data_IF_777168900522
#
_entry.id   IF_777168900522
#
_cell.length_a   1.000
_cell.length_b   1.000
_cell.length_c   1.000
_cell.angle_alpha   90.00
_cell.angle_beta   90.00
_cell.angle_gamma   90.00
#
_symmetry.space_group_name_H-M   'P 1'
#
loop_
_entity.id
_entity.type
_entity.pdbx_description
1 polymer ?
#
# COMPACT_ATOMS: atom_id res chain seq x y z
N UNK A 1 -47.66 -58.19 -19.44
CA UNK A 1 -46.49 -58.58 -19.42
C UNK A 1 -44.86 -57.47 -19.69
N UNK A 2 -44.57 -56.91 -18.84
CA UNK A 2 -43.18 -56.64 -19.11
C UNK A 2 -43.36 -55.02 -19.28
N UNK A 3 -42.31 -53.97 -18.20
CA UNK A 3 -41.72 -53.73 -17.13
C UNK A 3 -41.26 -51.85 -17.13
N UNK A 4 -41.19 -51.67 -16.38
CA UNK A 4 -40.53 -50.51 -16.27
C UNK A 4 -41.02 -49.04 -16.50
N UNK A 5 -41.12 -48.14 -15.49
CA UNK A 5 -39.63 -47.43 -14.99
C UNK A 5 -40.26 -46.74 -14.03
N UNK A 6 -39.79 -46.19 -12.31
CA UNK A 6 -39.78 -45.33 -11.56
C UNK A 6 -39.13 -44.10 -11.98
N UNK A 7 -39.67 -42.51 -11.84
CA UNK A 7 -39.18 -41.54 -12.00
C UNK A 7 -39.70 -40.89 -10.93
N UNK A 8 -39.33 -41.08 -9.27
CA UNK A 8 -39.69 -39.90 -8.35
C UNK A 8 -38.87 -38.80 -8.98
N UNK A 9 -39.35 -37.55 -9.16
CA UNK A 9 -38.68 -36.56 -8.87
C UNK A 9 -38.70 -35.51 -7.90
N UNK A 10 -37.47 -36.38 -6.94
CA UNK A 10 -37.22 -35.22 -5.50
C UNK A 10 -35.90 -34.37 -5.98
N UNK A 11 -36.43 -33.22 -6.34
CA UNK A 11 -35.63 -32.21 -6.45
C UNK A 11 -34.90 -31.92 -5.42
N UNK A 12 -34.06 -32.33 -4.34
CA UNK A 12 -33.33 -31.52 -3.88
C UNK A 12 -32.40 -29.91 -4.08
N UNK A 13 -33.50 -29.17 -3.99
CA UNK A 13 -32.59 -27.40 -4.15
C UNK A 13 -31.56 -27.99 -3.07
N UNK A 14 -30.48 -28.19 -3.53
CA UNK A 14 -29.05 -27.62 -2.46
C UNK A 14 -28.97 -26.14 -2.59
N UNK A 15 -29.84 -25.50 -2.16
CA UNK A 15 -29.31 -23.71 -2.26
C UNK A 15 -28.37 -24.01 -0.59
N UNK A 16 -27.18 -24.04 -1.26
CA UNK A 16 -25.70 -24.21 -0.68
C UNK A 16 -25.76 -22.38 -0.04
N UNK A 17 -26.02 -21.64 1.00
CA UNK A 17 -25.50 -20.77 1.78
C UNK A 17 -24.50 -20.59 1.81
N UNK A 18 -23.44 -20.08 0.63
CA UNK A 18 -21.83 -19.68 0.90
C UNK A 18 -21.84 -18.96 1.55
N UNK A 19 -21.72 -18.88 3.03
CA UNK A 19 -21.31 -17.81 4.00
C UNK A 19 -19.95 -17.54 3.94
N UNK A 20 -19.58 -16.16 3.48
CA UNK A 20 -17.86 -15.87 3.37
C UNK A 20 -17.94 -15.82 4.80
N UNK A 21 -16.37 -16.15 4.93
CA UNK A 21 -15.97 -16.33 6.04
C UNK A 21 -15.90 -14.68 6.79
N UNK A 22 -15.71 -14.42 7.91
CA UNK A 22 -15.50 -12.85 8.27
C UNK A 22 -13.46 -12.49 7.91
N UNK A 23 -13.76 -11.54 8.10
CA UNK A 23 -12.42 -10.81 7.37
C UNK A 23 -11.77 -10.16 9.02
N UNK A 24 -10.85 -11.45 9.59
CA UNK A 24 -9.92 -10.91 10.51
C UNK A 24 -8.70 -9.61 10.33
N UNK A 25 -9.18 -8.85 10.54
CA UNK A 25 -8.28 -7.46 10.43
C UNK A 25 -7.01 -7.47 11.18
N UNK A 26 -6.19 -7.13 10.05
CA UNK A 26 -4.63 -6.58 11.26
C UNK A 26 -4.16 -6.16 11.80
N UNK A 27 -3.53 -6.42 12.75
CA UNK A 27 -3.60 -5.63 13.96
C UNK A 27 -3.02 -3.59 13.98
N UNK A 28 -2.96 -3.62 12.78
CA UNK A 28 -2.73 -1.55 12.66
C UNK A 28 -4.19 -1.24 12.39
N UNK A 29 -5.33 -2.31 12.40
CA UNK A 29 -6.80 -1.36 12.80
C UNK A 29 -6.96 -1.01 14.13
N UNK A 30 -6.15 -1.53 15.08
CA UNK A 30 -6.38 -2.07 16.96
C UNK A 30 -5.17 -1.01 17.49
N UNK A 31 -5.58 -0.28 19.18
CA UNK A 31 -4.04 0.05 19.91
C UNK A 31 -3.27 -1.47 20.22
N UNK A 32 -2.05 -1.19 19.59
CA UNK A 32 -1.11 -2.09 19.97
C UNK A 32 -1.52 -3.03 21.37
N UNK A 33 -1.96 -4.34 21.84
CA UNK A 33 -1.43 -5.20 22.38
C UNK A 33 -0.43 -5.52 23.18
N UNK A 34 0.43 -4.28 22.86
CA UNK A 34 2.00 -4.79 23.96
C UNK A 34 2.72 -3.20 24.21
N UNK A 35 3.03 -3.24 25.25
CA UNK A 35 3.65 -1.68 24.80
C UNK A 35 5.27 -1.84 24.19
N UNK A 36 5.01 -0.81 23.51
CA UNK A 36 6.41 -0.74 22.50
C UNK A 36 7.13 -0.06 23.15
N UNK A 37 8.69 -0.76 22.87
CA UNK A 37 10.02 0.12 23.89
C UNK A 37 10.20 1.68 23.09
N UNK A 38 10.45 2.49 24.18
CA UNK A 38 10.99 3.93 24.20
C UNK A 38 11.42 4.66 22.82
N UNK A 39 11.21 5.16 22.17
CA UNK A 39 11.73 5.60 20.91
C UNK A 39 13.11 6.03 20.92
N UNK A 40 14.32 5.58 20.74
CA UNK A 40 15.44 5.81 20.89
C UNK A 40 16.07 5.02 21.98
N UNK A 41 15.52 4.24 22.66
CA UNK A 41 15.84 3.02 23.23
C UNK A 41 16.39 1.64 23.05
N UNK A 42 16.61 1.57 21.15
CA UNK A 42 16.61 0.64 20.47
C UNK A 42 17.81 0.90 19.35
N UNK A 43 18.53 -0.07 18.63
CA UNK A 43 19.04 0.22 17.74
C UNK A 43 18.39 -0.76 16.90
N UNK A 44 18.03 0.03 15.11
CA UNK A 44 17.28 -0.43 14.40
C UNK A 44 18.78 -0.81 13.18
N UNK A 45 18.49 -2.22 12.60
CA UNK A 45 19.07 -2.82 12.21
C UNK A 45 19.43 -2.04 10.89
N UNK A 46 20.57 -1.84 10.31
CA UNK A 46 20.46 -1.73 8.84
C UNK A 46 20.38 -2.99 7.81
N UNK A 47 19.39 -3.05 7.34
CA UNK A 47 18.75 -4.37 6.35
C UNK A 47 19.55 -3.97 5.11
N UNK A 48 19.52 -2.89 4.53
CA UNK A 48 20.12 -2.99 3.27
C UNK A 48 20.50 -1.80 2.67
N UNK A 49 20.54 -1.32 1.44
CA UNK A 49 21.00 0.08 0.63
C UNK A 49 19.46 0.13 0.32
N UNK A 50 19.00 1.63 0.40
CA UNK A 50 17.34 1.95 -0.43
C UNK A 50 17.85 1.38 -1.82
N UNK A 51 16.78 0.90 -2.77
CA UNK A 51 17.11 1.18 -4.29
C UNK A 51 16.84 2.14 -4.93
N UNK A 52 17.22 2.04 -6.02
CA UNK A 52 16.93 3.50 -6.93
C UNK A 52 15.83 2.56 -8.17
N UNK A 53 15.57 3.57 -8.76
CA UNK A 53 14.87 3.21 -10.14
C UNK A 53 14.16 4.48 -10.71
N UNK A 54 14.10 4.74 -11.86
CA UNK A 54 13.55 5.77 -12.86
C UNK A 54 11.74 5.59 -12.16
N UNK A 55 11.29 6.56 -11.50
CA UNK A 55 9.95 6.92 -11.25
C UNK A 55 9.27 7.90 -11.96
N UNK A 56 8.24 8.25 -12.03
CA UNK A 56 7.22 9.13 -12.35
C UNK A 56 6.64 10.23 -11.33
N UNK A 57 6.47 11.19 -11.10
CA UNK A 57 5.87 12.09 -10.29
C UNK A 57 4.69 12.15 -10.55
N UNK A 58 3.37 12.83 -9.92
CA UNK A 58 1.90 13.23 -10.17
C UNK A 58 2.03 14.49 -11.06
N UNK A 59 3.51 15.27 -11.25
CA UNK A 59 3.71 15.95 -12.04
C UNK A 59 4.33 15.50 -13.92
N UNK A 60 4.13 14.02 -13.81
CA UNK A 60 4.25 13.20 -14.99
C UNK A 60 6.13 13.79 -15.34
N UNK A 61 6.90 14.04 -14.57
CA UNK A 61 8.05 14.43 -14.28
C UNK A 61 8.74 13.37 -14.05
N UNK A 62 10.12 12.53 -14.97
CA UNK A 62 10.87 11.21 -14.44
C UNK A 62 11.77 12.11 -13.82
N UNK A 63 12.47 11.01 -12.43
CA UNK A 63 13.20 11.38 -11.90
C UNK A 63 13.60 9.74 -11.35
N UNK A 64 15.09 10.21 -10.31
CA UNK A 64 15.18 8.48 -9.85
C UNK A 64 15.10 8.54 -8.34
N UNK A 65 14.43 7.59 -7.75
CA UNK A 65 14.03 7.56 -6.72
C UNK A 65 14.77 7.99 -5.45
N UNK A 66 16.39 8.01 -5.44
CA UNK A 66 17.27 8.46 -4.47
C UNK A 66 17.16 10.06 -4.96
N UNK A 67 16.75 10.23 -5.94
CA UNK A 67 16.59 11.86 -5.88
C UNK A 67 15.45 12.42 -5.15
N UNK A 68 14.89 11.40 -4.57
CA UNK A 68 13.65 12.18 -3.69
C UNK A 68 14.37 11.81 -2.13
N UNK A 69 15.42 11.12 -1.89
CA UNK A 69 15.88 10.87 -0.40
C UNK A 69 16.72 11.26 -0.16
N UNK A 70 17.49 11.95 -0.95
CA UNK A 70 18.93 12.98 -0.33
C UNK A 70 19.21 13.78 0.70
N UNK A 71 17.79 14.51 0.95
CA UNK A 71 17.79 15.53 2.37
C UNK A 71 16.95 15.17 3.41
N UNK A 72 16.27 14.40 3.21
CA UNK A 72 15.33 14.19 4.26
C UNK A 72 15.46 12.68 4.23
N UNK A 73 14.88 12.26 5.86
CA UNK A 73 14.62 10.79 6.13
C UNK A 73 13.40 10.68 5.06
N UNK A 74 13.46 9.16 5.11
CA UNK A 74 11.85 9.06 4.27
C UNK A 74 11.26 7.59 4.27
N UNK A 75 10.18 8.10 4.43
CA UNK A 75 9.06 6.52 4.69
C UNK A 75 8.65 6.39 3.15
N UNK A 76 9.05 5.10 2.77
CA UNK A 76 8.52 4.69 1.73
C UNK A 76 7.69 3.70 1.74
N UNK A 77 6.17 3.78 1.01
CA UNK A 77 4.71 2.42 1.02
C UNK A 77 4.69 2.17 -0.33
N UNK A 78 4.51 1.08 -0.72
CA UNK A 78 4.35 0.61 -1.83
C UNK A 78 3.10 0.01 -1.50
N UNK A 79 1.82 0.70 -2.63
CA UNK A 79 0.76 0.60 -2.91
C UNK A 79 0.02 0.23 -4.39
N UNK A 80 -1.34 0.35 -4.28
CA UNK A 80 -1.47 0.52 -5.77
C UNK A 80 -3.24 0.70 -5.32
N UNK A 81 -3.62 2.02 -6.35
CA UNK A 81 -4.86 2.38 -6.06
C UNK A 81 -6.17 1.78 -5.82
N UNK A 82 -6.23 0.70 -6.24
CA UNK A 82 -7.59 -0.11 -6.86
C UNK A 82 -7.44 -1.57 -5.94
N UNK A 83 -6.41 -1.42 -4.77
CA UNK A 83 -6.54 -2.74 -3.78
C UNK A 83 -7.70 -2.73 -3.54
N UNK A 84 -8.19 -4.04 -3.23
CA UNK A 84 -9.32 -4.77 -2.52
C UNK A 84 -9.22 -5.36 -1.38
N UNK A 85 -8.38 -5.46 -0.92
CA UNK A 85 -7.74 -6.46 0.78
C UNK A 85 -7.70 -5.00 1.35
N UNK A 86 -8.44 -5.28 2.44
CA UNK A 86 -8.40 -4.01 3.44
C UNK A 86 -6.92 -4.40 4.46
N UNK A 87 -6.77 -5.16 4.64
CA UNK A 87 -5.31 -5.42 5.48
C UNK A 87 -4.12 -5.39 4.56
N UNK A 88 -4.15 -5.07 3.28
CA UNK A 88 -3.17 -4.66 2.19
C UNK A 88 -3.11 -2.92 2.23
N UNK A 89 -3.34 -2.41 1.03
CA UNK A 89 -3.18 -1.04 0.68
C UNK A 89 -4.13 0.05 1.41
N UNK A 90 -5.05 -0.59 1.73
CA UNK A 90 -6.23 0.46 2.44
C UNK A 90 -5.65 0.64 3.70
N UNK A 91 -4.90 -0.40 4.60
CA UNK A 91 -4.31 -0.62 6.14
C UNK A 91 -3.04 0.80 6.13
N UNK A 92 -2.09 0.22 4.94
CA UNK A 92 -0.88 1.06 4.29
C UNK A 92 -0.80 2.42 4.31
N UNK A 93 -1.96 2.64 3.40
CA UNK A 93 -2.34 4.40 3.26
C UNK A 93 -2.91 4.95 4.48
N UNK A 94 -3.53 3.86 5.27
CA UNK A 94 -3.99 4.84 6.74
C UNK A 94 -3.10 5.17 7.81
N UNK A 95 -2.35 4.16 7.71
CA UNK A 95 -0.83 4.04 8.55
C UNK A 95 -0.42 5.67 8.18
N UNK A 96 0.03 5.24 7.11
CA UNK A 96 0.69 6.90 6.75
C UNK A 96 0.34 8.14 6.78
N UNK A 97 -1.42 8.31 6.97
CA UNK A 97 -2.19 8.81 6.71
C UNK A 97 -2.51 9.24 8.83
N UNK A 98 -2.32 8.74 9.09
CA UNK A 98 -1.82 8.41 11.07
C UNK A 98 -0.60 9.33 11.23
N UNK A 99 0.73 9.29 10.40
CA UNK A 99 1.91 9.68 10.64
C UNK A 99 1.37 10.76 9.85
N UNK A 100 1.11 11.54 9.07
CA UNK A 100 0.84 12.58 8.44
C UNK A 100 0.14 13.30 9.39
N UNK A 101 -0.84 13.10 10.28
CA UNK A 101 -1.33 14.27 10.88
C UNK A 101 -0.77 14.25 12.36
N UNK A 102 -0.11 13.38 12.63
CA UNK A 102 0.94 13.75 13.62
C UNK A 102 1.90 14.64 13.46
N UNK A 103 2.69 14.43 12.25
CA UNK A 103 3.76 15.33 11.92
C UNK A 103 3.01 16.84 11.41
N UNK A 104 2.08 17.24 10.71
CA UNK A 104 1.09 18.30 11.15
C UNK A 104 1.41 18.79 12.30
N UNK A 105 1.45 18.36 13.66
CA UNK A 105 1.67 18.99 15.05
C UNK A 105 2.89 18.99 15.23
N UNK A 106 3.92 18.61 14.33
CA UNK A 106 5.74 18.89 14.73
C UNK A 106 6.08 19.21 13.49
N UNK A 107 6.20 20.37 12.99
CA UNK A 107 6.35 20.74 12.02
C UNK A 107 8.26 20.55 11.70
N UNK A 108 8.50 20.99 12.69
CA UNK A 108 10.10 21.30 13.22
C UNK A 108 10.34 19.48 12.34
N UNK A 109 10.08 18.34 12.90
CA UNK A 109 9.95 16.86 12.34
C UNK A 109 9.46 16.51 10.62
N UNK A 110 8.71 17.30 10.53
CA UNK A 110 7.64 17.15 9.24
C UNK A 110 8.40 17.64 8.41
N UNK A 111 9.59 18.52 8.55
CA UNK A 111 10.29 19.41 8.01
C UNK A 111 11.82 18.49 7.47
N UNK A 112 12.15 17.11 8.01
CA UNK A 112 13.25 16.41 8.19
C UNK A 112 12.49 15.33 7.91
N UNK A 113 11.12 14.95 6.72
CA UNK A 113 10.69 13.93 6.55
C UNK A 113 9.85 14.14 5.82
N UNK A 114 10.37 12.75 4.94
CA UNK A 114 9.07 12.76 3.47
C UNK A 114 8.57 11.73 3.26
N UNK A 115 7.60 11.64 2.95
CA UNK A 115 6.22 10.55 3.12
C UNK A 115 6.66 10.24 1.46
N UNK A 116 6.90 8.74 0.84
CA UNK A 116 6.58 8.50 -0.30
C UNK A 116 5.87 7.30 -0.57
N UNK A 117 4.82 7.39 -1.51
CA UNK A 117 3.69 6.30 -1.96
C UNK A 117 4.08 5.93 -3.06
N UNK A 118 4.72 4.57 -3.36
CA UNK A 118 4.95 4.34 -4.86
C UNK A 118 3.85 3.21 -5.35
N UNK A 119 3.09 3.47 -6.20
CA UNK A 119 2.55 2.68 -6.86
C UNK A 119 3.51 1.12 -7.36
N UNK A 120 2.71 0.27 -7.57
CA UNK A 120 3.37 -1.10 -8.13
C UNK A 120 2.34 -0.93 -9.23
N UNK A 121 1.21 -0.80 -9.25
CA UNK A 121 0.32 -0.79 -10.55
C UNK A 121 0.70 0.15 -11.51
N UNK A 122 1.49 0.24 -12.37
CA UNK A 122 1.94 1.67 -13.48
C UNK A 122 1.16 1.20 -14.75
N UNK A 123 0.29 0.28 -15.25
CA UNK A 123 -0.50 0.61 -16.06
C UNK A 123 -1.95 1.33 -15.15
N UNK A 124 -2.41 1.00 -14.84
CA UNK A 124 -3.48 1.50 -13.98
C UNK A 124 -2.98 3.22 -13.17
N UNK A 125 -2.00 2.75 -12.10
CA UNK A 125 -1.95 3.99 -11.23
C UNK A 125 -1.14 5.42 -11.96
N UNK A 126 -1.69 5.74 -13.09
CA UNK A 126 -0.79 6.68 -14.01
C UNK A 126 -0.32 8.04 -13.13
N UNK A 127 0.44 9.26 -13.72
CA UNK A 127 0.47 10.40 -12.56
C UNK A 127 -0.33 10.94 -12.57
N UNK A 128 -1.70 11.00 -13.73
CA UNK A 128 -3.12 11.57 -13.32
C UNK A 128 -3.67 10.83 -11.83
N UNK A 129 -3.78 9.70 -12.47
CA UNK A 129 -4.93 8.68 -11.22
C UNK A 129 -3.77 8.67 -9.77
N UNK A 130 -2.63 8.63 -9.83
CA UNK A 130 -1.82 9.14 -8.77
C UNK A 130 -2.11 10.29 -8.04
N UNK A 131 -2.16 11.27 -8.89
CA UNK A 131 -2.87 12.47 -8.13
C UNK A 131 -4.09 12.92 -7.67
N UNK A 132 -5.00 11.98 -8.52
CA UNK A 132 -6.45 12.26 -7.90
C UNK A 132 -6.45 11.79 -6.26
N UNK A 133 -5.62 9.92 -6.44
CA UNK A 133 -5.62 9.79 -5.31
C UNK A 133 -4.89 10.22 -4.26
N UNK A 134 -3.77 10.86 -3.97
CA UNK A 134 -3.32 12.20 -3.43
C UNK A 134 -4.14 12.99 -2.55
N UNK A 135 -5.09 13.79 -3.58
CA UNK A 135 -6.10 14.54 -3.36
C UNK A 135 -6.70 14.96 -1.58
N UNK A 136 -6.73 13.66 -0.94
CA UNK A 136 -7.47 13.49 0.56
C UNK A 136 -6.69 13.39 1.40
N UNK A 137 -4.99 13.97 1.07
CA UNK A 137 -4.03 13.99 2.22
C UNK A 137 -2.74 15.55 1.76
N UNK A 138 -3.02 15.74 0.61
CA UNK A 138 -2.07 16.70 0.82
C UNK A 138 -2.46 18.07 1.72
N UNK A 139 -1.47 18.78 2.08
CA UNK A 139 -1.75 19.57 3.11
C UNK A 139 -0.06 20.12 2.78
N UNK A 140 0.24 21.76 3.61
CA UNK A 140 1.06 22.43 3.25
C UNK A 140 2.31 22.40 4.69
N UNK A 141 2.15 21.32 4.95
CA UNK A 141 3.24 20.72 6.51
C UNK A 141 4.07 19.81 6.01
N UNK A 142 3.69 18.77 5.16
CA UNK A 142 4.48 17.44 5.43
C UNK A 142 4.07 17.25 3.44
N UNK A 143 5.55 16.98 3.53
CA UNK A 143 5.94 16.56 2.49
C UNK A 143 5.79 15.32 1.83
N UNK A 144 4.38 14.70 1.26
CA UNK A 144 3.90 13.28 1.10
C UNK A 144 3.90 13.52 -0.59
N UNK A 145 4.70 12.75 -1.25
CA UNK A 145 4.36 12.30 -2.61
C UNK A 145 3.86 10.77 -3.24
N UNK A 146 3.23 10.95 -3.96
CA UNK A 146 2.50 10.15 -4.85
C UNK A 146 3.64 9.82 -6.01
N UNK A 147 3.86 8.15 -6.33
CA UNK A 147 4.59 8.13 -7.52
C UNK A 147 4.09 6.81 -7.87
N UNK A 148 4.67 6.50 -9.35
CA UNK A 148 4.52 5.79 -10.12
C UNK A 148 5.82 5.39 -10.86
N UNK A 149 5.83 4.51 -11.76
CA UNK A 149 6.75 4.07 -12.83
C UNK A 149 6.24 4.34 -14.67
N UNK A 150 6.99 4.28 -15.60
CA UNK A 150 6.53 4.34 -16.78
C UNK A 150 5.89 2.99 -17.02
N UNK A 151 6.31 1.71 -16.91
CA UNK A 151 6.04 0.31 -16.85
C UNK A 151 6.49 -0.35 -15.82
N UNK A 152 6.21 -1.52 -16.10
CA UNK A 152 6.18 -2.74 -14.87
C UNK A 152 7.58 -3.18 -15.40
N UNK A 153 8.33 -3.15 -16.52
CA UNK A 153 9.51 -2.96 -16.74
C UNK A 153 10.66 -2.29 -15.95
N UNK A 154 9.97 -0.85 -15.43
CA UNK A 154 11.08 0.15 -14.67
C UNK A 154 10.75 0.11 -13.13
N UNK A 155 9.79 -0.75 -12.89
CA UNK A 155 9.10 -1.57 -11.40
C UNK A 155 10.34 -2.22 -11.04
N UNK A 156 9.93 -3.39 -11.78
CA UNK A 156 10.26 -4.90 -11.25
C UNK A 156 11.48 -4.84 -10.76
N UNK A 157 12.95 -3.67 -11.17
CA UNK A 157 14.24 -3.67 -10.51
C UNK A 157 13.92 -3.13 -8.93
N UNK A 158 13.05 -2.28 -9.03
CA UNK A 158 12.92 -1.58 -7.81
C UNK A 158 12.56 -2.13 -6.82
N UNK A 159 11.35 -3.20 -6.99
CA UNK A 159 10.54 -4.34 -6.38
C UNK A 159 11.65 -5.22 -5.70
N UNK A 160 12.63 -5.61 -7.39
CA UNK A 160 13.17 -6.83 -5.90
C UNK A 160 14.63 -6.50 -5.56
N UNK A 161 14.80 -5.45 -5.44
CA UNK A 161 15.70 -4.71 -4.38
C UNK A 161 15.53 -4.16 -3.18
N UNK A 162 13.73 -4.13 -3.19
CA UNK A 162 13.33 -3.92 -1.82
C UNK A 162 13.07 -5.37 -0.97
N UNK A 163 12.71 -6.65 -2.01
CA UNK A 163 12.44 -8.00 -1.74
C UNK A 163 10.98 -7.65 -1.34
N UNK A 164 9.91 -6.75 -2.26
CA UNK A 164 8.84 -6.75 -2.03
C UNK A 164 8.38 -7.47 -2.91
N UNK A 165 7.47 -8.50 -2.50
CA UNK A 165 6.66 -9.85 -3.03
C UNK A 165 5.26 -8.91 -3.52
N UNK A 166 4.95 -8.79 -4.83
CA UNK A 166 3.58 -8.29 -4.79
C UNK A 166 2.77 -9.89 -5.27
N UNK A 167 1.31 -10.07 -5.00
CA UNK A 167 0.32 -10.63 -4.88
C UNK A 167 -0.63 -9.86 -6.27
N UNK A 168 -0.81 -10.40 -7.71
CA UNK A 168 -2.04 -9.54 -8.29
C UNK A 168 -2.77 -9.89 -8.30
#
# INVERSE_FOLDING_TARGET
MKILLNILVTGLIYCGITYAAPTVLAPGYSPLKFKPAKAGSYSLPIIGQAANGAILTTANTRVKLHDLMDDKIVLLSFIYSTCSDVNGCPLATAVFHNINRQLQKQPEIAEKLRLLTLSFNPKHDTPKAMSHYAEGFKNDIVDWQFLTTESEKELQPILDQYQQSIQK
#
